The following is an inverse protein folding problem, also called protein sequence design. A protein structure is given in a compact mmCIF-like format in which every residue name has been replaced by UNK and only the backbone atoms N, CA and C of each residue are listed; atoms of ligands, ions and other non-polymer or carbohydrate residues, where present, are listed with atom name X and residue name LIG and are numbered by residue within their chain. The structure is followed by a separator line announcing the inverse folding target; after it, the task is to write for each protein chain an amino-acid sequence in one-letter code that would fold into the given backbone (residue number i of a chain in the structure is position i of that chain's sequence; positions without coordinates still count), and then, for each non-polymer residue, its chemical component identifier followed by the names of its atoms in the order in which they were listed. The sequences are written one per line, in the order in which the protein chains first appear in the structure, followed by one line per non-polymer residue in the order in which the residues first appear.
data_IF_864975108836
#
_entry.id   IF_864975108836
#
_cell.length_a   1.000
_cell.length_b   1.000
_cell.length_c   1.000
_cell.angle_alpha   90.00
_cell.angle_beta   90.00
_cell.angle_gamma   90.00
#
_symmetry.space_group_name_H-M   'P 1'
#
loop_
_entity.id
_entity.type
_entity.pdbx_description
1 polymer ?
#
# COMPACT_ATOMS: atom_id res chain seq x y z
N UNK A 1 -31.54 1.12 25.17
CA UNK A 1 -30.05 1.29 25.49
C UNK A 1 -29.57 0.77 23.95
N UNK A 2 -29.76 1.48 22.67
CA UNK A 2 -28.82 1.00 21.09
C UNK A 2 -27.95 0.83 20.82
N UNK A 3 -27.62 -0.47 20.49
CA UNK A 3 -26.44 -0.98 20.02
C UNK A 3 -25.68 -0.34 18.80
N UNK A 4 -25.03 0.47 18.93
CA UNK A 4 -24.74 0.94 17.56
C UNK A 4 -23.89 0.16 16.69
N UNK A 5 -24.26 -0.01 15.94
CA UNK A 5 -23.65 -0.79 14.77
C UNK A 5 -22.46 0.40 13.95
N UNK A 6 -21.29 -0.26 14.53
CA UNK A 6 -19.94 0.58 13.90
C UNK A 6 -20.43 0.64 12.39
N UNK A 7 -20.09 2.14 12.27
CA UNK A 7 -20.49 2.95 10.98
C UNK A 7 -19.90 1.88 10.07
N UNK A 8 -19.95 2.25 8.69
CA UNK A 8 -19.18 1.68 7.79
C UNK A 8 -18.37 2.18 7.37
N UNK A 9 -17.05 2.09 8.13
CA UNK A 9 -15.79 2.96 7.60
C UNK A 9 -15.52 2.96 6.49
N UNK A 10 -16.01 4.01 5.33
CA UNK A 10 -15.30 4.60 4.39
C UNK A 10 -14.03 3.72 3.94
N UNK A 11 -13.65 3.10 3.35
CA UNK A 11 -12.35 2.47 3.30
C UNK A 11 -11.40 3.49 3.46
N UNK A 12 -10.43 3.61 4.89
CA UNK A 12 -9.83 4.38 5.28
C UNK A 12 -8.84 4.68 4.09
N UNK A 13 -8.87 5.82 3.56
CA UNK A 13 -7.78 6.18 2.72
C UNK A 13 -6.32 5.79 2.55
N UNK A 14 -5.66 5.01 2.32
CA UNK A 14 -4.51 4.44 2.89
C UNK A 14 -2.95 5.16 3.35
N UNK A 15 -3.08 4.54 4.71
CA UNK A 15 -2.08 5.56 5.47
C UNK A 15 -0.69 4.72 6.18
N UNK A 16 -0.83 3.34 6.33
CA UNK A 16 -0.19 2.68 6.25
C UNK A 16 0.95 2.17 5.38
N UNK A 17 2.07 1.24 5.61
CA UNK A 17 3.24 0.71 4.46
C UNK A 17 2.56 -0.13 3.44
N UNK A 18 2.52 0.51 2.13
CA UNK A 18 1.98 -0.40 0.87
C UNK A 18 0.68 -0.01 0.50
N UNK A 19 -0.03 0.78 1.36
CA UNK A 19 -1.30 1.40 1.34
C UNK A 19 -0.80 3.28 0.78
N UNK A 20 -1.59 4.06 -0.33
CA UNK A 20 -1.63 4.89 -0.49
C UNK A 20 -3.05 5.89 -0.75
N UNK A 21 -2.56 7.16 -0.41
CA UNK A 21 -3.92 8.34 -0.84
C UNK A 21 -3.65 8.88 -1.37
N UNK A 22 -2.65 9.37 -1.79
CA UNK A 22 -2.72 9.91 -3.39
C UNK A 22 -1.21 9.90 -4.04
N UNK A 23 -1.14 8.90 -5.33
CA UNK A 23 0.43 8.61 -4.97
C UNK A 23 0.54 9.23 -6.54
N UNK A 24 1.51 10.11 -6.68
CA UNK A 24 1.65 11.03 -7.89
C UNK A 24 3.12 11.15 -8.30
N UNK A 25 3.54 10.47 -8.05
CA UNK A 25 5.23 10.01 -8.85
C UNK A 25 5.54 8.64 -8.27
N UNK A 26 6.35 8.30 -9.53
CA UNK A 26 7.44 6.77 -9.24
C UNK A 26 8.45 6.93 -9.93
N UNK A 27 9.42 6.44 -9.21
CA UNK A 27 10.93 6.27 -10.05
C UNK A 27 11.66 4.89 -10.04
N UNK A 28 12.43 4.51 -10.31
CA UNK A 28 13.00 3.04 -10.60
C UNK A 28 14.82 3.44 -9.94
N UNK A 29 15.26 2.77 -8.83
CA UNK A 29 16.68 2.91 -8.49
C UNK A 29 17.57 1.97 -9.24
N UNK A 30 18.35 2.26 -9.11
CA UNK A 30 19.96 1.39 -9.83
C UNK A 30 19.35 0.05 -9.18
N UNK A 31 19.08 -0.39 -8.52
CA UNK A 31 18.87 -2.04 -7.86
C UNK A 31 17.41 -2.31 -8.64
N UNK A 32 16.72 -1.78 -9.30
CA UNK A 32 15.38 -2.07 -9.90
C UNK A 32 14.30 -2.13 -8.51
N UNK A 33 14.70 -1.14 -7.38
CA UNK A 33 13.51 -0.73 -6.60
C UNK A 33 12.50 0.16 -7.32
N UNK A 34 11.01 0.11 -6.57
CA UNK A 34 10.31 1.02 -7.11
C UNK A 34 10.41 1.97 -5.76
N UNK A 35 10.11 3.12 -6.11
CA UNK A 35 10.17 5.09 -4.83
C UNK A 35 8.23 5.10 -5.60
N UNK A 36 8.05 5.48 -4.64
CA UNK A 36 6.84 6.32 -4.82
C UNK A 36 6.75 7.42 -4.17
N UNK A 37 6.50 8.81 -4.56
CA UNK A 37 6.19 9.89 -4.06
C UNK A 37 4.58 10.41 -3.76
N UNK A 38 4.32 10.40 -2.53
CA UNK A 38 2.55 10.87 -2.68
C UNK A 38 2.60 12.35 -2.03
N UNK A 39 1.80 13.17 -3.05
CA UNK A 39 1.55 14.19 -2.67
C UNK A 39 0.47 15.07 -1.49
N UNK A 40 -0.14 13.65 -1.27
CA UNK A 40 -1.06 13.93 0.09
C UNK A 40 -1.13 12.78 1.22
N UNK A 41 0.09 11.68 1.00
CA UNK A 41 0.68 11.33 1.74
C UNK A 41 1.94 11.28 2.60
N UNK A 42 2.10 12.97 1.80
CA UNK A 42 3.34 13.16 2.29
C UNK A 42 4.56 12.46 2.97
N UNK A 43 4.63 10.89 2.34
CA UNK A 43 5.70 10.22 2.54
C UNK A 43 5.84 9.30 0.95
N UNK A 44 7.14 8.98 0.95
CA UNK A 44 8.08 8.32 0.56
C UNK A 44 8.10 6.95 0.50
N UNK A 45 7.59 5.85 -0.15
CA UNK A 45 7.46 4.55 0.08
C UNK A 45 8.64 3.48 -1.09
N UNK A 46 9.59 2.44 -0.20
CA UNK A 46 10.31 2.13 -1.35
C UNK A 46 9.51 0.42 -1.17
N UNK A 47 9.47 -0.14 -2.41
CA UNK A 47 9.36 -1.57 -2.94
C UNK A 47 10.35 -2.12 -3.43
N UNK A 48 11.02 -3.40 -2.71
CA UNK A 48 11.80 -4.15 -3.29
C UNK A 48 11.62 -4.88 -4.39
N UNK A 49 12.34 -4.87 -5.06
CA UNK A 49 11.92 -5.52 -6.33
C UNK A 49 12.92 -7.43 -6.03
N UNK A 50 11.98 -8.05 -6.33
CA UNK A 50 11.96 -9.66 -5.56
C UNK A 50 12.28 -10.45 -7.20
N UNK A 51 12.15 -9.71 -8.25
CA UNK A 51 12.38 -10.60 -9.38
C UNK A 51 11.14 -10.99 -10.03
N UNK A 52 10.68 -11.22 -11.43
CA UNK A 52 9.54 -11.45 -11.62
C UNK A 52 8.57 -13.12 -11.69
N UNK A 53 7.45 -12.89 -11.15
CA UNK A 53 6.78 -14.23 -10.99
C UNK A 53 5.32 -14.06 -11.30
N UNK A 54 4.94 -15.55 -11.74
CA UNK A 54 3.56 -15.80 -11.82
C UNK A 54 2.37 -14.90 -10.93
N UNK A 55 1.40 -14.23 -11.52
CA UNK A 55 0.69 -13.44 -11.05
C UNK A 55 -0.49 -14.30 -10.52
N UNK A 56 -0.81 -15.12 -9.04
CA UNK A 56 -1.70 -16.48 -8.53
C UNK A 56 -3.11 -16.08 -8.39
N UNK A 57 -2.94 -14.68 -7.94
CA UNK A 57 -4.16 -14.20 -7.38
C UNK A 57 -4.80 -12.24 -8.08
N UNK A 58 -5.69 -12.18 -8.54
CA UNK A 58 -6.18 -10.85 -9.09
C UNK A 58 -6.58 -9.92 -8.01
N UNK A 59 -6.67 -10.48 -7.17
CA UNK A 59 -6.59 -9.28 -5.90
C UNK A 59 -5.93 -9.79 -4.83
N UNK A 60 -4.82 -9.01 -4.60
CA UNK A 60 -3.43 -9.77 -3.50
C UNK A 60 -3.87 -8.94 -1.99
N UNK A 61 -4.41 -7.44 -2.56
CA UNK A 61 -4.12 -6.71 -1.05
C UNK A 61 -2.77 -6.35 -0.67
N UNK A 62 -2.90 -5.50 -0.13
CA UNK A 62 -1.35 -5.20 0.78
C UNK A 62 -0.62 -6.70 1.48
N UNK A 63 0.20 -6.97 1.43
CA UNK A 63 0.61 -7.63 2.13
C UNK A 63 1.53 -7.23 3.03
N UNK A 64 0.71 -7.89 4.66
CA UNK A 64 1.35 -7.38 5.66
C UNK A 64 2.34 -8.72 5.96
N UNK A 65 3.41 -8.05 7.14
CA UNK A 65 4.08 -9.27 7.79
C UNK A 65 2.89 -9.83 8.90
N UNK A 66 3.00 -11.12 8.64
CA UNK A 66 2.06 -11.96 9.79
C UNK A 66 2.61 -12.28 11.00
N UNK A 67 4.31 -12.21 11.31
CA UNK A 67 4.91 -12.34 12.81
C UNK A 67 6.28 -11.75 12.15
N UNK A 68 6.93 -11.66 13.14
CA UNK A 68 8.19 -11.16 13.17
C UNK A 68 9.36 -12.09 12.88
#
# INVERSE_FOLDING_TARGET
MGSLRRGVQEPARGRKAGEFFHLHSLSIDPKGNLITGESQGYRVQKFVYKGMAPVTKKDQGVVWPTSR
#
